data_IF_072511988762
#
_entry.id   IF_072511988762
#
_cell.length_a   1.000
_cell.length_b   1.000
_cell.length_c   1.000
_cell.angle_alpha   90.00
_cell.angle_beta   90.00
_cell.angle_gamma   90.00
#
_symmetry.space_group_name_H-M   'P 1'
#
loop_
_entity.id
_entity.type
_entity.pdbx_description
1 polymer ?
#
# COMPACT_ATOMS: atom_id res chain seq x y z
N UNK A 1 15.78 7.51 -26.14
CA UNK A 1 14.67 7.22 -26.19
C UNK A 1 14.51 5.55 -25.34
N UNK A 2 15.32 5.58 -24.40
CA UNK A 2 15.11 5.04 -23.42
C UNK A 2 14.04 4.14 -22.58
N UNK A 3 13.01 3.50 -23.44
CA UNK A 3 12.05 2.27 -22.88
C UNK A 3 12.63 2.19 -21.40
N UNK A 4 12.30 2.05 -20.52
CA UNK A 4 12.52 1.36 -19.02
C UNK A 4 11.53 0.18 -19.23
N UNK A 5 11.98 -0.84 -19.62
CA UNK A 5 11.35 -2.10 -19.50
C UNK A 5 11.10 -2.21 -18.06
N UNK A 6 9.71 -2.18 -17.97
CA UNK A 6 8.95 -2.73 -16.52
C UNK A 6 9.14 -3.78 -16.67
N UNK A 7 10.51 -4.47 -15.84
CA UNK A 7 10.43 -5.90 -15.87
C UNK A 7 9.81 -6.49 -14.64
N UNK A 8 8.83 -7.27 -14.60
CA UNK A 8 8.13 -7.71 -13.25
C UNK A 8 8.85 -9.43 -13.20
N UNK A 9 10.05 -9.72 -12.36
CA UNK A 9 10.24 -10.78 -12.11
C UNK A 9 11.26 -11.39 -13.51
N UNK A 10 11.75 -10.11 -14.66
CA UNK A 10 12.85 -10.20 -15.25
C UNK A 10 11.61 -10.46 -16.58
N UNK A 11 10.56 -10.02 -16.44
CA UNK A 11 9.45 -10.47 -17.70
C UNK A 11 9.21 -8.97 -18.35
N UNK A 12 9.04 -8.73 -18.94
CA UNK A 12 8.59 -7.48 -20.22
C UNK A 12 7.02 -6.72 -19.92
N UNK A 13 6.84 -6.67 -19.02
CA UNK A 13 5.11 -6.03 -18.91
C UNK A 13 4.91 -5.18 -20.07
N UNK A 14 5.55 -4.76 -21.02
CA UNK A 14 4.60 -4.19 -22.49
C UNK A 14 4.10 -5.24 -23.05
N UNK A 15 4.56 -6.46 -23.30
CA UNK A 15 4.12 -7.76 -23.89
C UNK A 15 2.98 -8.26 -23.05
N UNK A 16 2.50 -8.14 -22.32
CA UNK A 16 1.88 -8.68 -21.56
C UNK A 16 -0.03 -8.06 -21.96
N UNK A 17 -0.86 -9.25 -22.01
CA UNK A 17 -2.34 -8.75 -22.78
C UNK A 17 -2.75 -8.28 -21.45
N UNK A 18 -4.08 -7.64 -21.21
CA UNK A 18 -4.67 -7.53 -19.93
C UNK A 18 -5.24 -8.44 -19.31
N UNK A 19 -5.38 -9.70 -19.41
CA UNK A 19 -5.57 -10.79 -18.25
C UNK A 19 -3.98 -10.99 -17.38
N UNK A 20 -3.09 -11.19 -18.31
CA UNK A 20 -1.57 -11.21 -17.53
C UNK A 20 -1.20 -9.54 -16.72
N UNK A 21 -1.41 -8.41 -17.22
CA UNK A 21 -1.49 -7.40 -16.37
C UNK A 21 -2.33 -7.07 -15.39
N UNK A 22 -3.55 -8.00 -15.64
CA UNK A 22 -4.82 -7.64 -14.10
C UNK A 22 -4.35 -8.59 -12.96
N UNK A 23 -3.65 -10.15 -13.46
CA UNK A 23 -2.99 -10.55 -12.63
C UNK A 23 -2.13 -10.15 -11.69
N UNK A 24 -0.91 -9.63 -12.73
CA UNK A 24 0.43 -9.13 -11.86
C UNK A 24 -0.48 -8.13 -11.24
N UNK A 25 -0.84 -6.90 -11.66
CA UNK A 25 -1.33 -6.30 -10.58
C UNK A 25 -2.43 -6.46 -9.36
N UNK A 26 -2.84 -7.26 -9.33
CA UNK A 26 -3.37 -8.21 -7.88
C UNK A 26 -2.34 -8.85 -7.30
N UNK A 27 -1.43 -9.41 -8.11
CA UNK A 27 -0.01 -10.15 -7.73
C UNK A 27 1.00 -9.20 -6.69
N UNK A 28 1.21 -8.48 -7.69
CA UNK A 28 2.69 -7.78 -6.94
C UNK A 28 2.42 -6.25 -6.38
N UNK A 29 1.09 -5.58 -6.67
CA UNK A 29 0.93 -4.33 -6.05
C UNK A 29 -0.16 -4.29 -5.14
N UNK A 30 0.00 -3.82 -4.03
CA UNK A 30 -0.62 -3.38 -3.06
C UNK A 30 -1.08 -2.18 -3.11
N UNK A 31 -2.78 -1.58 -3.15
CA UNK A 31 -3.07 0.26 -3.21
C UNK A 31 -3.43 0.39 -1.94
N UNK A 32 -3.24 1.95 -1.77
CA UNK A 32 -3.35 2.47 -0.18
C UNK A 32 -3.89 4.22 -1.29
N UNK A 33 -5.11 4.32 -0.37
CA UNK A 33 -5.91 5.43 -0.71
C UNK A 33 -6.13 6.32 -0.03
N UNK A 34 -6.39 7.77 -0.53
CA UNK A 34 -6.54 8.59 0.63
C UNK A 34 -8.13 8.72 1.59
N UNK A 35 -9.30 7.90 0.82
CA UNK A 35 -10.15 7.75 1.31
C UNK A 35 -10.36 6.16 2.08
N UNK A 36 -9.50 5.73 1.90
CA UNK A 36 -9.29 4.44 2.80
C UNK A 36 -10.04 2.95 2.15
N UNK A 37 -11.33 3.54 1.18
CA UNK A 37 -12.27 2.69 0.48
C UNK A 37 -12.28 1.03 1.15
N UNK A 38 -12.49 1.31 2.24
CA UNK A 38 -13.27 0.09 3.11
C UNK A 38 -14.44 0.25 2.92
N UNK A 39 -14.91 -1.18 2.78
CA UNK A 39 -16.28 -2.04 2.88
C UNK A 39 -16.82 -2.13 4.04
N UNK A 40 -17.97 -0.44 4.12
CA UNK A 40 -18.50 -0.26 5.22
C UNK A 40 -19.44 -1.74 6.46
N UNK A 41 -20.05 -2.42 5.51
CA UNK A 41 -21.07 -3.47 6.03
C UNK A 41 -19.27 -4.52 6.55
N UNK A 42 -18.89 -4.29 6.15
CA UNK A 42 -17.62 -6.00 6.58
C UNK A 42 -16.97 -5.14 7.84
N UNK A 43 -16.07 -6.02 8.74
CA UNK A 43 -15.55 -5.60 9.99
C UNK A 43 -14.18 -4.93 9.05
N UNK A 44 -13.12 -5.04 10.11
CA UNK A 44 -11.81 -4.76 9.96
C UNK A 44 -11.12 -6.14 9.01
N UNK A 45 -11.35 -7.28 10.01
CA UNK A 45 -10.81 -8.26 9.68
C UNK A 45 -11.48 -8.68 8.02
N UNK A 46 -12.81 -8.63 7.63
CA UNK A 46 -13.27 -8.75 6.50
C UNK A 46 -12.87 -8.04 5.36
N UNK A 47 -12.73 -6.58 5.65
CA UNK A 47 -11.80 -6.01 4.53
C UNK A 47 -10.55 -6.72 4.11
N UNK A 48 -9.70 -7.21 5.38
CA UNK A 48 -8.54 -7.38 5.06
C UNK A 48 -8.61 -8.87 4.05
N UNK A 49 -9.57 -9.71 4.61
CA UNK A 49 -9.71 -10.79 3.76
C UNK A 49 -10.17 -10.99 2.43
N UNK A 50 -10.66 -9.78 1.92
CA UNK A 50 -11.04 -9.54 0.71
C UNK A 50 -9.86 -9.38 -0.34
N UNK A 51 -8.72 -9.21 -0.15
CA UNK A 51 -7.77 -9.16 -0.83
C UNK A 51 -7.14 -10.31 -1.13
N UNK A 52 -7.46 -11.58 -0.17
CA UNK A 52 -7.04 -12.87 -0.46
C UNK A 52 -8.06 -13.94 -1.25
N UNK A 53 -9.52 -13.17 -1.25
CA UNK A 53 -10.35 -14.05 -2.16
C UNK A 53 -10.22 -15.13 -3.51
N UNK A 54 -9.36 -14.23 -4.20
CA UNK A 54 -8.94 -15.00 -5.13
C UNK A 54 -7.48 -15.38 -5.36
N UNK A 55 -6.92 -16.08 -3.83
CA UNK A 55 -5.57 -16.57 -3.94
C UNK A 55 -5.78 -18.03 -3.78
N UNK A 56 -6.80 -18.79 -3.77
CA UNK A 56 -6.79 -19.98 -3.52
C UNK A 56 -6.68 -20.54 -2.39
N UNK A 57 -6.78 -19.70 -1.42
CA UNK A 57 -6.59 -20.10 0.44
C UNK A 57 -7.75 -20.59 0.79
N UNK A 58 -7.86 -21.53 1.86
CA UNK A 58 -8.83 -21.93 2.25
C UNK A 58 -9.60 -20.61 3.29
N UNK A 59 -10.60 -20.80 3.94
CA UNK A 59 -11.20 -19.59 5.12
C UNK A 59 -10.42 -19.39 6.16
N UNK A 60 -10.15 -20.09 6.39
CA UNK A 60 -9.46 -20.38 7.98
C UNK A 60 -7.84 -19.83 7.44
N UNK A 61 -7.37 -20.04 6.29
CA UNK A 61 -6.12 -19.73 6.58
C UNK A 61 -5.83 -18.06 5.96
N UNK A 62 -7.36 -17.67 5.12
CA UNK A 62 -7.54 -16.20 5.07
C UNK A 62 -7.86 -15.32 6.04
N UNK A 63 -8.49 -16.14 7.16
CA UNK A 63 -8.62 -15.06 8.14
C UNK A 63 -7.54 -15.38 9.07
N UNK A 64 -6.63 -16.12 9.03
CA UNK A 64 -5.49 -16.42 9.83
C UNK A 64 -4.67 -14.99 9.13
N UNK A 65 -4.08 -14.95 8.39
CA UNK A 65 -3.36 -14.14 7.78
C UNK A 65 -3.46 -12.87 7.61
N UNK A 66 -4.99 -12.51 7.48
CA UNK A 66 -5.46 -10.83 7.81
C UNK A 66 -5.82 -10.89 9.00
N UNK A 67 -6.02 -11.65 10.11
CA UNK A 67 -5.50 -11.24 11.36
C UNK A 67 -3.43 -10.84 11.78
N UNK A 68 -3.21 -11.48 11.33
CA UNK A 68 -2.06 -11.69 11.32
C UNK A 68 -1.22 -10.10 11.00
N UNK A 69 -2.02 -9.94 9.22
CA UNK A 69 -1.74 -8.70 9.03
C UNK A 69 -2.56 -7.04 10.14
N UNK A 70 -3.65 -6.95 10.14
CA UNK A 70 -4.20 -6.30 11.29
C UNK A 70 -3.15 -6.08 12.58
N UNK A 71 -2.46 -7.23 12.96
CA UNK A 71 -1.86 -7.46 14.31
C UNK A 71 -0.29 -7.00 14.22
N UNK A 72 -0.11 -6.86 12.99
CA UNK A 72 1.30 -6.16 12.59
C UNK A 72 1.03 -4.65 12.73
N UNK A 73 0.00 -4.00 12.47
CA UNK A 73 -0.24 -2.88 12.44
C UNK A 73 -1.46 -1.92 13.27
N UNK A 74 -0.83 -2.96 14.71
CA UNK A 74 -0.95 -2.40 16.22
C UNK A 74 -3.04 -2.33 16.12
N UNK A 75 -3.71 -2.94 14.99
CA UNK A 75 -5.20 -3.58 15.26
C UNK A 75 -5.52 -4.73 15.89
N UNK A 76 -4.47 -5.29 16.52
CA UNK A 76 -4.58 -6.48 17.31
C UNK A 76 -6.14 -5.93 18.86
N UNK A 77 -7.18 -6.98 18.64
CA UNK A 77 -8.48 -6.77 19.07
C UNK A 77 -9.62 -5.70 18.44
N UNK A 78 -9.05 -5.00 17.31
CA UNK A 78 -9.92 -4.33 16.19
C UNK A 78 -10.21 -5.30 15.47
N UNK A 79 -10.21 -6.19 15.34
CA UNK A 79 -10.88 -7.18 13.83
C UNK A 79 -12.49 -7.39 13.86
N UNK A 80 -13.04 -7.12 14.76
CA UNK A 80 -14.40 -7.08 14.47
C UNK A 80 -14.87 -5.91 14.63
N UNK A 81 -14.46 -4.72 14.67
CA UNK A 81 -15.08 -3.25 14.64
C UNK A 81 -15.21 -3.26 12.91
N UNK A 82 -16.53 -2.43 12.95
CA UNK A 82 -17.12 -1.74 10.96
C UNK A 82 -16.01 -0.77 10.94
N UNK A 83 -15.79 0.17 9.54
CA UNK A 83 -15.25 1.53 9.68
C UNK A 83 -15.97 2.28 10.29
N UNK A 84 -16.93 2.48 10.49
CA UNK A 84 -17.47 3.08 11.45
C UNK A 84 -17.21 3.43 12.91
N UNK A 85 -16.43 2.46 13.49
CA UNK A 85 -16.00 2.04 14.83
C UNK A 85 -14.56 2.43 14.48
N UNK A 86 -14.22 2.75 13.66
CA UNK A 86 -12.73 3.16 14.01
C UNK A 86 -12.11 4.49 13.47
N UNK A 87 -11.10 4.99 14.59
CA UNK A 87 -10.30 6.63 13.79
C UNK A 87 -10.37 6.47 12.72
N UNK A 88 -9.94 7.57 12.13
CA UNK A 88 -9.23 8.35 10.79
C UNK A 88 -7.77 6.99 10.41
N UNK A 89 -7.00 6.87 11.38
CA UNK A 89 -5.50 6.43 11.19
C UNK A 89 -5.89 4.47 11.42
N UNK A 90 -6.93 4.22 12.49
CA UNK A 90 -7.24 2.72 12.22
C UNK A 90 -7.89 2.61 11.17
N UNK A 91 -8.82 3.34 10.67
CA UNK A 91 -9.00 2.90 8.80
C UNK A 91 -7.96 2.91 7.99
N UNK A 92 -6.92 3.79 7.93
CA UNK A 92 -6.34 3.80 6.98
C UNK A 92 -5.00 2.64 7.49
N UNK A 93 -4.95 2.43 8.81
CA UNK A 93 -4.49 0.95 8.83
C UNK A 93 -4.64 -0.38 8.26
N UNK A 94 -5.90 -0.22 8.72
CA UNK A 94 -6.84 -1.41 8.10
C UNK A 94 -6.42 -1.78 6.16
N UNK A 95 -6.44 -0.21 5.60
CA UNK A 95 -6.32 -0.19 4.42
C UNK A 95 -5.08 -0.74 4.01
N UNK A 96 -4.29 -0.31 4.87
CA UNK A 96 -2.23 -0.93 4.84
C UNK A 96 -2.84 -2.39 4.71
N UNK A 97 -2.98 -2.77 6.12
CA UNK A 97 -2.87 -4.26 6.30
C UNK A 97 -3.56 -4.96 4.86
N UNK A 98 -5.06 -4.48 4.40
CA UNK A 98 -5.58 -5.16 3.24
C UNK A 98 -4.40 -5.00 1.80
N UNK A 99 -3.75 -3.93 1.75
CA UNK A 99 -2.69 -3.38 0.29
C UNK A 99 -1.47 -4.55 1.19
N UNK A 100 -0.96 -5.15 2.16
CA UNK A 100 0.04 -5.74 2.35
C UNK A 100 0.03 -7.29 2.83
N UNK A 101 -1.55 -8.00 2.98
CA UNK A 101 -1.48 -9.42 3.03
C UNK A 101 -1.60 -10.41 2.13
N UNK A 102 -1.22 -9.23 0.93
CA UNK A 102 -0.84 -10.83 -0.59
C UNK A 102 0.49 -10.38 -0.41
N UNK A 103 1.49 -10.06 0.67
CA UNK A 103 2.72 -9.70 0.44
C UNK A 103 3.58 -9.38 -1.07
N UNK A 104 2.56 -8.01 -1.66
CA UNK A 104 3.07 -7.26 -2.37
C UNK A 104 4.35 -6.95 -2.52
N UNK A 105 4.96 -7.10 -3.89
CA UNK A 105 6.88 -6.19 -4.39
C UNK A 105 6.66 -4.54 -3.93
N UNK A 106 5.36 -4.56 -4.43
CA UNK A 106 5.32 -2.80 -4.66
C UNK A 106 3.76 -2.44 -3.61
N UNK A 107 3.94 -2.01 -2.54
CA UNK A 107 3.30 -0.47 -2.55
C UNK A 107 2.78 0.73 -2.90
N UNK A 108 1.82 0.86 -3.56
CA UNK A 108 1.52 2.23 -3.99
C UNK A 108 0.07 3.07 -3.14
N UNK A 109 0.95 4.06 -2.63
CA UNK A 109 -0.26 4.73 -1.52
C UNK A 109 -0.47 6.31 -2.44
N UNK A 110 -1.69 6.51 -2.54
CA UNK A 110 -1.93 7.73 -2.73
C UNK A 110 -2.81 8.61 -2.29
N UNK A 111 -2.06 9.85 -1.93
CA UNK A 111 -1.83 10.64 -0.96
C UNK A 111 -2.72 10.01 1.02
N UNK A 112 -1.66 9.06 1.04
CA UNK A 112 -2.14 8.61 2.26
C UNK A 112 -2.30 9.21 3.74
N UNK A 113 -2.09 10.12 3.88
CA UNK A 113 -2.37 11.28 4.70
C UNK A 113 -3.07 12.30 5.01
N UNK A 114 -3.34 12.72 3.88
CA UNK A 114 -4.44 13.73 3.57
C UNK A 114 -6.04 13.55 4.27
N UNK A 115 -6.39 12.63 4.49
CA UNK A 115 -7.37 12.42 5.57
C UNK A 115 -7.63 12.39 6.59
N UNK A 116 -6.05 12.56 7.05
CA UNK A 116 -5.64 12.36 8.80
C UNK A 116 -5.29 13.94 9.51
N UNK A 117 -4.95 13.72 10.52
CA UNK A 117 -4.29 14.72 11.38
C UNK A 117 -2.96 14.40 11.20
N UNK A 118 -2.64 15.64 12.14
CA UNK A 118 -0.91 15.21 11.94
C UNK A 118 -0.11 14.36 12.36
N UNK A 119 -0.72 14.13 13.83
CA UNK A 119 -0.30 12.85 14.83
C UNK A 119 -0.28 11.38 13.93
N UNK A 120 -1.39 11.64 13.22
CA UNK A 120 -1.97 10.01 13.08
C UNK A 120 -1.29 10.21 11.32
N UNK A 121 -1.03 11.23 10.92
CA UNK A 121 -0.25 11.36 9.72
C UNK A 121 1.02 10.40 10.18
N UNK A 122 1.74 11.30 11.17
CA UNK A 122 3.89 11.01 10.86
C UNK A 122 3.16 9.29 11.49
N UNK A 123 2.91 8.99 12.21
CA UNK A 123 2.06 7.49 12.61
C UNK A 123 2.30 6.21 11.23
N UNK A 124 1.45 6.94 10.44
CA UNK A 124 1.01 6.28 8.72
C UNK A 124 2.17 6.43 8.56
N UNK A 125 3.43 7.21 8.11
CA UNK A 125 4.30 7.58 7.42
C UNK A 125 5.54 6.48 7.62
N UNK A 126 5.46 6.27 9.52
CA UNK A 126 6.45 5.29 10.09
C UNK A 126 5.71 4.02 9.62
N UNK A 127 4.63 3.67 9.35
CA UNK A 127 4.59 2.27 8.95
C UNK A 127 4.77 1.97 8.06
N UNK A 128 4.76 2.92 6.83
CA UNK A 128 5.28 3.08 5.25
C UNK A 128 6.61 2.84 5.54
N UNK A 129 7.51 3.33 6.55
CA UNK A 129 9.02 3.33 6.58
C UNK A 129 9.48 1.67 7.37
N UNK A 130 8.73 1.45 8.05
CA UNK A 130 8.95 -0.05 7.99
C UNK A 130 8.65 -1.09 6.96
N UNK A 131 7.03 -0.86 6.27
CA UNK A 131 7.33 -1.95 4.87
C UNK A 131 8.49 -1.95 4.29
N UNK A 132 9.58 -0.85 4.27
CA UNK A 132 10.64 -1.19 2.86
C UNK A 132 11.25 -2.27 3.54
N UNK A 133 11.64 -3.00 2.56
CA UNK A 133 12.16 -3.75 2.45
C UNK A 133 13.69 -3.96 1.21
N UNK A 134 14.26 -5.20 1.30
CA UNK A 134 15.16 -5.37 -0.22
C UNK A 134 14.03 -6.14 -1.33
N UNK A 135 13.39 -6.78 -0.83
CA UNK A 135 12.38 -7.03 -1.52
C UNK A 135 10.82 -6.44 -1.75
N UNK A 136 10.51 -5.47 -1.03
CA UNK A 136 9.40 -4.31 -1.02
C UNK A 136 9.21 -2.99 -1.40
N UNK A 137 9.36 -2.60 -2.36
CA UNK A 137 9.36 -1.04 -2.69
C UNK A 137 7.98 -0.43 -2.27
N UNK A 138 7.82 1.22 -1.87
CA UNK A 138 6.67 1.50 -1.38
C UNK A 138 6.95 2.95 -2.16
N UNK A 139 6.05 3.20 -2.60
CA UNK A 139 5.74 4.94 -4.05
C UNK A 139 4.65 5.35 -2.97
N UNK A 140 5.13 6.36 -2.28
CA UNK A 140 4.15 7.71 -2.26
C UNK A 140 3.73 8.78 -3.27
N UNK A 141 2.64 8.87 -3.61
CA UNK A 141 2.12 9.88 -4.78
C UNK A 141 1.84 10.88 -3.29
N UNK A 142 2.01 12.28 -3.27
CA UNK A 142 1.58 13.37 -2.92
C UNK A 142 1.74 14.18 -3.18
N UNK A 143 1.19 15.69 -2.79
CA UNK A 143 1.54 16.99 -3.22
C UNK A 143 2.07 17.99 -1.80
N UNK A 144 2.26 16.66 -0.62
CA UNK A 144 3.24 17.47 0.77
C UNK A 144 4.38 17.45 0.82
N UNK A 145 5.26 18.45 0.43
CA UNK A 145 6.23 18.61 0.44
C UNK A 145 7.55 18.00 1.74
N UNK A 146 6.79 18.22 2.39
CA UNK A 146 7.14 17.59 3.44
C UNK A 146 7.24 16.07 4.17
N UNK A 147 6.12 15.32 3.62
CA UNK A 147 6.21 13.97 3.32
C UNK A 147 7.59 13.56 1.99
N UNK A 148 7.33 14.10 0.83
CA UNK A 148 8.18 13.68 0.01
C UNK A 148 9.39 14.48 0.24
N UNK A 149 9.71 15.26 0.83
CA UNK A 149 11.40 15.76 1.34
C UNK A 149 12.27 14.34 2.17
N UNK A 150 10.73 13.90 3.75
CA UNK A 150 11.00 12.65 4.13
C UNK A 150 11.39 11.23 3.63
N UNK A 151 10.90 11.23 2.20
CA UNK A 151 11.72 9.72 1.37
C UNK A 151 13.11 9.73 0.85
N UNK A 152 13.47 8.05 0.54
CA UNK A 152 14.72 7.93 0.35
C UNK A 152 14.88 8.49 -1.42
N UNK A 153 13.83 8.87 -2.37
CA UNK A 153 13.67 9.12 -3.50
C UNK A 153 12.29 10.52 -3.76
N UNK A 154 12.71 11.53 -4.27
CA UNK A 154 12.26 12.31 -4.92
C UNK A 154 11.72 12.34 -6.66
N UNK A 155 10.59 11.83 -7.18
CA UNK A 155 10.17 12.41 -8.65
C UNK A 155 9.40 13.07 -8.28
N UNK A 156 9.76 14.85 -9.26
CA UNK A 156 8.89 15.69 -9.56
C UNK A 156 8.38 15.42 -10.51
N UNK A 157 6.59 15.79 -11.12
CA UNK A 157 5.97 15.24 -12.48
C UNK A 157 5.07 16.31 -12.72
N UNK A 158 5.07 17.00 -13.99
CA UNK A 158 4.14 17.55 -14.53
C UNK A 158 3.99 17.65 -15.77
N UNK A 159 3.00 17.64 -15.93
CA UNK A 159 2.06 17.37 -17.85
C UNK A 159 2.27 15.69 -17.93
N UNK A 160 2.71 15.32 -17.09
CA UNK A 160 3.02 13.88 -16.97
C UNK A 160 4.80 13.32 -17.96
N UNK A 161 5.33 14.55 -17.49
CA UNK A 161 6.55 14.12 -17.56
C UNK A 161 7.58 14.95 -16.08
N UNK A 162 8.43 13.93 -15.99
CA UNK A 162 9.33 13.50 -14.95
C UNK A 162 10.00 14.83 -15.18
N UNK A 163 10.22 15.93 -14.75
CA UNK A 163 11.17 17.49 -14.60
C UNK A 163 12.17 17.35 -13.22
N UNK A 164 12.18 16.51 -12.14
CA UNK A 164 13.14 16.27 -11.16
C UNK A 164 12.85 14.92 -10.51
N UNK A 165 14.62 14.14 -10.43
CA UNK A 165 14.64 12.83 -9.39
C UNK A 165 15.88 13.20 -9.03
N UNK A 166 15.53 13.16 -7.32
CA UNK A 166 16.43 13.66 -6.58
C UNK A 166 16.63 12.06 -5.23
N UNK A 167 17.83 11.64 -5.44
CA UNK A 167 18.01 11.01 -4.49
C UNK A 167 18.34 11.48 -2.98
N UNK A 168 16.91 11.54 -2.06
CA UNK A 168 17.38 12.27 -0.97
C UNK A 168 18.28 11.12 0.64
N UNK A 169 17.73 9.72 0.18
CA UNK A 169 18.61 8.80 1.15
C UNK A 169 20.18 9.05 1.19
N UNK A 170 20.72 10.03 1.87
CA UNK A 170 22.31 10.08 2.08
C UNK A 170 22.45 8.45 2.75
N UNK A 171 23.73 8.08 2.19
CA UNK A 171 24.76 6.98 2.86
C UNK A 171 24.49 7.09 5.05
N UNK A 172 24.05 5.86 4.98
CA UNK A 172 24.55 5.30 6.69
C UNK A 172 24.67 4.33 5.80
#
# INVERSE_FOLDING_TARGET
>A
SSAASDVYKRQDATSMNDFQRSRLRGDAIGFVFQQFHLIPHLSALGNVETALLYRGLSPKERKKRAAESLDKLGLGGRENHRPVQLSGGEQQRVAIARAIVTDPLVVLADEPTGALDSENAENIMEVFADLKSPERAVCLVTHDMEIADSTDRKISMKDGEIVQDLILGSEK
#
